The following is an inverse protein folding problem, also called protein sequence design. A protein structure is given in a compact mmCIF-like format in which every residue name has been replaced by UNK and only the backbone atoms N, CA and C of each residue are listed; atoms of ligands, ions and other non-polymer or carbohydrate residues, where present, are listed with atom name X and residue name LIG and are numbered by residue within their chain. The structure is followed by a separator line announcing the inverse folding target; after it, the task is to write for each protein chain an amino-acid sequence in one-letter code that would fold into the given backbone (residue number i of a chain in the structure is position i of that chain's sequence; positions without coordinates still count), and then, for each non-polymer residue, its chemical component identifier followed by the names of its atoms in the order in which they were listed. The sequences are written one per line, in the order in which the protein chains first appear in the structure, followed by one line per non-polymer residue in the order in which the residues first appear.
data_IF_561892439171
#
_entry.id   IF_561892439171
#
_cell.length_a   1.000
_cell.length_b   1.000
_cell.length_c   1.000
_cell.angle_alpha   90.00
_cell.angle_beta   90.00
_cell.angle_gamma   90.00
#
_symmetry.space_group_name_H-M   'P 1'
#
loop_
_entity.id
_entity.type
_entity.pdbx_description
1 polymer ?
#
# COMPACT_ATOMS: atom_id res chain seq x y z
N UNK A 1 0.77 -60.78 -45.80
CA UNK A 1 0.15 -61.58 -44.88
C UNK A 1 -0.15 -60.87 -43.68
N UNK A 2 -1.24 -60.52 -43.33
CA UNK A 2 -1.43 -59.89 -41.53
C UNK A 2 -1.46 -60.64 -41.13
N UNK A 3 -0.61 -60.43 -39.83
CA UNK A 3 -0.94 -61.43 -38.47
C UNK A 3 -1.58 -60.72 -37.54
N UNK A 4 -2.22 -60.63 -37.00
CA UNK A 4 -2.84 -59.76 -35.96
C UNK A 4 -2.24 -60.50 -34.61
N UNK A 5 -1.15 -60.24 -33.95
CA UNK A 5 -0.68 -60.59 -32.35
C UNK A 5 -1.40 -59.45 -31.47
N UNK A 6 -2.27 -58.84 -31.29
CA UNK A 6 -3.19 -58.76 -30.45
C UNK A 6 -2.94 -59.01 -29.04
N UNK A 7 -1.61 -59.00 -28.55
CA UNK A 7 -1.30 -59.34 -27.16
C UNK A 7 -2.64 -58.63 -25.85
N UNK A 8 -3.58 -59.57 -25.60
CA UNK A 8 -4.73 -58.79 -25.00
C UNK A 8 -3.92 -58.55 -23.70
N UNK A 9 -4.12 -57.82 -23.07
CA UNK A 9 -3.71 -57.78 -21.84
C UNK A 9 -4.53 -58.29 -20.79
N UNK A 10 -3.59 -59.21 -19.86
CA UNK A 10 -4.78 -59.97 -19.01
C UNK A 10 -5.47 -59.34 -17.42
N UNK A 11 -6.62 -59.56 -17.59
CA UNK A 11 -7.20 -58.81 -16.46
C UNK A 11 -6.51 -58.27 -15.17
N UNK A 12 -5.56 -59.52 -15.00
CA UNK A 12 -4.80 -59.50 -13.75
C UNK A 12 -3.27 -58.66 -13.92
N UNK A 13 -3.04 -58.27 -15.06
CA UNK A 13 -1.69 -57.15 -15.34
C UNK A 13 -2.34 -55.63 -15.08
N UNK A 14 -3.42 -55.81 -15.23
CA UNK A 14 -4.07 -54.24 -15.00
C UNK A 14 -3.97 -54.00 -13.24
N UNK A 15 -4.18 -55.08 -12.73
CA UNK A 15 -4.02 -54.95 -11.24
C UNK A 15 -2.24 -54.52 -10.55
N UNK A 16 -1.80 -55.06 -11.11
CA UNK A 16 -0.58 -55.40 -10.98
C UNK A 16 0.21 -53.85 -11.57
N UNK A 17 -0.34 -53.08 -12.26
CA UNK A 17 0.05 -51.58 -12.67
C UNK A 17 -0.23 -50.95 -11.86
N UNK A 18 -1.52 -50.65 -11.05
CA UNK A 18 -2.11 -49.80 -10.43
C UNK A 18 -1.59 -50.07 -9.04
N UNK A 19 -0.74 -50.53 -8.76
CA UNK A 19 0.16 -50.89 -6.99
C UNK A 19 1.41 -49.88 -7.23
N UNK A 20 1.62 -49.21 -8.20
CA UNK A 20 2.89 -47.88 -7.91
C UNK A 20 1.77 -46.39 -7.27
N UNK A 21 2.27 -46.74 -6.07
CA UNK A 21 1.92 -44.99 -5.65
C UNK A 21 2.01 -43.81 -6.14
N UNK A 22 0.74 -43.28 -6.43
CA UNK A 22 0.99 -41.71 -7.30
C UNK A 22 2.40 -41.14 -6.87
N UNK A 23 2.78 -40.78 -7.61
CA UNK A 23 3.89 -39.88 -7.10
C UNK A 23 3.11 -38.37 -6.76
N UNK A 24 3.22 -37.95 -5.14
CA UNK A 24 2.98 -36.90 -4.46
C UNK A 24 3.74 -35.62 -4.71
N UNK A 25 3.80 -35.22 -6.06
CA UNK A 25 4.19 -33.92 -6.21
C UNK A 25 3.83 -32.29 -6.14
N UNK A 26 2.89 -32.79 -5.77
CA UNK A 26 1.42 -31.43 -5.48
C UNK A 26 1.58 -31.09 -3.89
N UNK A 27 1.71 -31.82 -3.24
CA UNK A 27 1.46 -31.64 -1.86
C UNK A 27 2.91 -30.73 -0.64
N UNK A 28 3.79 -30.90 -1.44
CA UNK A 28 5.14 -29.57 -1.05
C UNK A 28 4.69 -28.43 -1.39
N UNK A 29 4.27 -28.26 -2.53
CA UNK A 29 3.89 -27.07 -3.19
C UNK A 29 2.85 -26.26 -2.59
N UNK A 30 1.56 -27.30 -2.43
CA UNK A 30 0.43 -26.36 -1.86
C UNK A 30 1.14 -26.41 -0.16
N UNK A 31 2.14 -26.81 0.81
CA UNK A 31 2.21 -27.04 1.86
C UNK A 31 3.15 -25.19 2.36
N UNK A 32 3.96 -25.06 0.81
CA UNK A 32 5.11 -23.73 0.92
C UNK A 32 4.06 -22.31 0.67
N UNK A 33 3.00 -22.37 0.00
CA UNK A 33 2.37 -21.70 -0.63
C UNK A 33 1.68 -21.54 0.34
N UNK A 34 0.94 -22.43 1.22
CA UNK A 34 0.35 -21.92 2.46
C UNK A 34 0.84 -21.27 3.47
N UNK A 35 2.20 -21.93 3.67
CA UNK A 35 2.98 -21.19 4.59
C UNK A 35 3.24 -19.88 4.42
N UNK A 36 3.87 -19.57 2.77
CA UNK A 36 4.18 -18.08 2.79
C UNK A 36 2.94 -16.93 3.07
N UNK A 37 1.94 -17.79 2.35
CA UNK A 37 0.42 -16.88 2.80
C UNK A 37 0.21 -16.56 4.47
N UNK A 38 0.17 -17.61 5.45
CA UNK A 38 0.07 -17.63 6.91
C UNK A 38 1.55 -16.41 6.63
N UNK A 39 2.46 -16.10 6.56
CA UNK A 39 3.88 -15.34 7.22
C UNK A 39 3.32 -13.98 6.68
N UNK A 40 2.99 -13.66 5.25
CA UNK A 40 2.71 -13.05 4.84
C UNK A 40 1.31 -12.31 5.61
N UNK A 41 0.22 -13.42 5.98
CA UNK A 41 -0.90 -12.28 6.92
C UNK A 41 -0.46 -12.11 7.94
N UNK A 42 0.85 -13.19 9.06
CA UNK A 42 1.37 -12.47 9.76
C UNK A 42 1.67 -11.13 9.99
N UNK A 43 2.96 -10.98 9.03
CA UNK A 43 3.55 -9.63 8.62
C UNK A 43 2.32 -8.30 8.58
N UNK A 44 1.41 -8.50 7.63
CA UNK A 44 -0.02 -7.75 7.41
C UNK A 44 -0.60 -7.49 9.07
N UNK A 45 -0.98 -8.49 9.83
CA UNK A 45 -1.71 -8.30 11.00
C UNK A 45 -0.50 -7.56 11.97
N UNK A 46 0.84 -7.52 11.98
CA UNK A 46 1.68 -7.44 12.94
C UNK A 46 1.65 -5.73 12.47
N UNK A 47 1.85 -5.36 11.21
CA UNK A 47 1.79 -3.77 10.73
C UNK A 47 0.48 -3.10 10.98
N UNK A 48 -0.79 -3.98 10.95
CA UNK A 48 -1.92 -3.02 11.19
C UNK A 48 -2.12 -2.85 12.98
N UNK A 49 -1.44 -3.87 13.86
CA UNK A 49 -1.73 -3.67 15.24
C UNK A 49 -0.90 -2.34 15.25
N UNK A 50 0.67 -1.88 14.36
CA UNK A 50 1.04 -1.01 14.66
C UNK A 50 0.48 0.41 14.13
N UNK A 51 -0.24 0.52 13.21
CA UNK A 51 -0.51 1.19 12.79
C UNK A 51 -1.80 2.10 13.53
N UNK A 52 -2.78 0.67 14.04
CA UNK A 52 -3.34 1.09 15.06
C UNK A 52 -3.10 1.52 16.30
N UNK A 53 -1.90 1.66 16.95
CA UNK A 53 -1.90 2.46 18.23
C UNK A 53 -0.91 3.96 18.10
N UNK A 54 -0.20 3.76 16.58
CA UNK A 54 0.36 4.92 16.46
C UNK A 54 -1.14 6.03 16.39
N UNK A 55 -2.50 5.46 15.50
CA UNK A 55 -3.46 6.15 15.31
C UNK A 55 -3.85 6.32 16.60
N UNK A 56 -4.37 5.62 17.64
CA UNK A 56 -4.61 5.80 18.71
C UNK A 56 -4.00 6.75 19.53
N UNK A 57 -2.71 7.05 19.15
CA UNK A 57 -1.83 8.09 19.90
C UNK A 57 -1.99 9.64 19.29
N UNK A 58 -2.23 9.11 18.00
CA UNK A 58 -2.51 10.63 17.21
C UNK A 58 -3.81 11.83 17.65
N UNK A 59 -3.41 12.65 18.33
CA UNK A 59 -4.62 13.82 18.39
C UNK A 59 -4.82 14.77 17.14
N UNK A 60 -6.17 14.38 16.99
CA UNK A 60 -6.52 14.93 15.77
C UNK A 60 -7.27 16.13 16.23
N UNK A 61 -7.03 17.40 15.66
CA UNK A 61 -7.35 18.38 15.88
C UNK A 61 -8.22 19.15 14.28
N UNK A 62 -9.94 19.49 14.42
CA UNK A 62 -10.12 20.49 13.37
C UNK A 62 -10.01 21.67 13.43
N UNK A 63 -9.84 22.51 12.50
CA UNK A 63 -9.39 23.99 12.15
C UNK A 63 -10.63 24.20 12.06
N UNK A 64 -12.00 25.12 12.42
CA UNK A 64 -13.30 26.10 12.12
C UNK A 64 -13.08 27.46 12.03
N UNK A 65 -13.62 28.19 11.09
CA UNK A 65 -14.03 29.46 11.07
C UNK A 65 -13.98 29.92 9.30
N UNK A 66 -14.38 31.10 9.48
CA UNK A 66 -14.57 32.05 7.92
C UNK A 66 -13.73 31.82 7.56
N UNK A 67 -14.18 31.99 5.56
CA UNK A 67 -12.63 32.74 5.47
C UNK A 67 -11.63 33.71 5.56
N UNK A 68 -10.73 33.35 5.00
CA UNK A 68 -9.47 34.42 5.02
C UNK A 68 -9.31 34.32 6.91
N UNK A 69 -9.84 33.56 7.79
CA UNK A 69 -9.33 33.53 8.91
C UNK A 69 -8.35 33.04 10.54
N UNK A 70 -7.74 32.78 8.91
CA UNK A 70 -6.25 32.39 9.11
C UNK A 70 -5.99 31.04 10.05
N UNK A 71 -6.83 30.31 9.25
CA UNK A 71 -6.55 28.72 9.77
C UNK A 71 -5.08 28.51 9.19
N UNK A 72 -5.13 28.36 7.81
CA UNK A 72 -3.37 28.21 7.15
C UNK A 72 -2.65 28.75 8.24
N UNK A 73 -2.55 30.20 8.21
CA UNK A 73 -1.89 30.45 9.22
C UNK A 73 -1.52 29.33 10.26
N UNK A 74 -2.41 28.98 11.06
CA UNK A 74 -1.98 28.60 12.14
C UNK A 74 -0.93 26.83 11.77
N UNK A 75 -1.50 26.37 10.81
CA UNK A 75 -1.01 25.21 10.64
C UNK A 75 0.22 25.57 10.03
N UNK A 76 0.53 26.80 9.63
CA UNK A 76 2.06 27.21 8.98
C UNK A 76 3.31 27.27 10.74
N UNK A 77 2.19 27.69 11.40
CA UNK A 77 2.98 27.99 12.31
C UNK A 77 3.53 27.12 13.09
N UNK A 78 2.49 25.45 12.84
CA UNK A 78 2.52 24.31 13.84
C UNK A 78 3.68 23.82 13.01
N UNK A 79 3.78 23.70 11.90
CA UNK A 79 5.08 23.50 10.80
C UNK A 79 6.32 23.98 11.13
N UNK A 80 6.45 25.08 11.33
CA UNK A 80 7.46 26.05 11.89
C UNK A 80 8.24 25.27 13.42
N UNK A 81 7.38 25.31 14.52
CA UNK A 81 7.50 24.85 15.86
C UNK A 81 7.78 23.41 16.32
N UNK A 82 6.99 22.47 15.27
CA UNK A 82 7.43 21.43 15.49
C UNK A 82 7.39 20.15 14.42
N UNK A 83 7.90 20.87 13.29
CA UNK A 83 8.78 20.04 12.15
C UNK A 83 9.73 20.50 12.27
N UNK A 84 10.75 20.08 11.05
CA UNK A 84 11.68 20.88 10.15
C UNK A 84 11.88 22.26 8.95
N UNK A 85 10.48 22.77 9.54
CA UNK A 85 9.75 23.89 9.07
C UNK A 85 9.67 24.03 7.64
N UNK A 86 10.47 24.74 6.67
CA UNK A 86 10.08 24.75 5.14
C UNK A 86 11.42 24.66 4.50
N UNK A 87 11.67 23.69 3.13
CA UNK A 87 12.50 23.24 2.20
C UNK A 87 12.96 24.64 1.75
N UNK A 88 13.97 25.02 1.23
CA UNK A 88 14.94 26.06 0.46
C UNK A 88 14.10 25.92 -0.99
N UNK A 89 13.21 24.87 -1.50
CA UNK A 89 12.69 24.69 -2.58
C UNK A 89 11.38 25.51 -2.25
N UNK A 90 10.57 24.48 -1.02
CA UNK A 90 9.32 25.38 -0.87
C UNK A 90 9.35 27.29 -0.95
N UNK A 91 10.22 27.43 0.16
CA UNK A 91 10.69 28.78 0.10
C UNK A 91 10.56 29.70 -0.96
N UNK A 92 11.43 28.96 -2.20
CA UNK A 92 11.51 29.58 -3.59
C UNK A 92 10.00 29.69 -4.26
N UNK A 93 9.34 28.45 -4.05
CA UNK A 93 7.73 28.11 -4.77
C UNK A 93 6.88 29.38 -4.29
N UNK A 94 7.49 29.92 -3.20
CA UNK A 94 6.14 31.05 -2.13
C UNK A 94 6.86 32.22 -2.64
N UNK A 95 8.09 32.89 -3.45
CA UNK A 95 8.38 33.69 -3.97
C UNK A 95 7.74 34.18 -5.06
N UNK A 96 7.11 33.63 -5.94
CA UNK A 96 6.22 33.38 -6.73
C UNK A 96 4.43 34.13 -6.18
N UNK A 97 4.09 33.65 -5.23
CA UNK A 97 3.02 34.07 -4.67
C UNK A 97 2.94 35.29 -3.79
N UNK A 98 4.34 35.79 -3.16
CA UNK A 98 4.61 36.78 -2.59
C UNK A 98 4.59 38.06 -3.78
N UNK A 99 5.12 37.36 -4.80
CA UNK A 99 4.88 38.57 -5.49
C UNK A 99 3.46 39.10 -6.27
N UNK A 100 2.93 38.23 -6.68
CA UNK A 100 1.69 37.93 -7.02
C UNK A 100 0.64 38.73 -5.79
N UNK A 101 0.78 38.17 -4.71
CA UNK A 101 0.25 39.30 -3.80
C UNK A 101 0.23 40.57 -3.38
N UNK A 102 1.44 40.98 -3.79
CA UNK A 102 2.16 42.48 -3.32
C UNK A 102 1.58 43.32 -4.64
N UNK A 103 1.61 42.60 -5.90
CA UNK A 103 0.91 43.27 -6.80
C UNK A 103 -0.36 43.13 -6.38
N UNK A 104 -1.26 42.37 -6.30
CA UNK A 104 -3.07 42.23 -6.42
C UNK A 104 -3.16 43.08 -5.06
N UNK A 105 -2.78 43.64 -4.12
CA UNK A 105 -2.66 44.25 -3.08
C UNK A 105 -2.64 46.05 -3.52
N UNK A 106 -1.69 46.08 -4.36
CA UNK A 106 -1.51 47.69 -4.89
C UNK A 106 -2.47 47.73 -5.95
N UNK A 107 -2.79 46.94 -7.03
CA UNK A 107 -3.76 46.97 -7.87
C UNK A 107 -5.12 47.40 -7.26
N UNK A 108 -5.49 46.22 -5.97
CA UNK A 108 -6.91 46.48 -5.15
C UNK A 108 -6.69 47.85 -5.02
N UNK A 109 -5.59 48.10 -4.13
CA UNK A 109 -5.57 49.59 -3.56
C UNK A 109 -5.93 51.19 -4.42
N UNK A 110 -5.21 50.65 -5.44
CA UNK A 110 -5.45 51.87 -6.86
C UNK A 110 -6.75 51.81 -7.25
N UNK A 111 -7.97 51.22 -6.90
CA UNK A 111 -9.23 50.79 -8.46
C UNK A 111 -10.01 50.83 -7.41
N UNK A 112 -10.06 51.79 -5.87
CA UNK A 112 -10.98 52.07 -5.08
C UNK A 112 -10.42 53.38 -4.81
#
# INVERSE_FOLDING_TARGET
MIGDDGERLRSSDIWTLARHPWPSAGAKGDAEELKKRKEANKKINKQIQQDKQVYRATHRLLLLGAGESGKSTIVKQMRILHVDGFSEEEKREKIHAIRCNIRDAILVSTMV
#
